data_IF_185099905213
#
_entry.id   IF_185099905213
#
_cell.length_a   1.000
_cell.length_b   1.000
_cell.length_c   1.000
_cell.angle_alpha   90.00
_cell.angle_beta   90.00
_cell.angle_gamma   90.00
#
_symmetry.space_group_name_H-M   'P 1'
#
loop_
_entity.id
_entity.type
_entity.pdbx_description
1 polymer ?
#
# COMPACT_ATOMS: atom_id res chain seq x y z
N UNK A 1 -53.02 26.15 -20.17
CA UNK A 1 -52.83 24.89 -20.06
C UNK A 1 -51.56 25.11 -20.19
N UNK A 2 -50.50 24.29 -18.61
CA UNK A 2 -49.18 24.25 -18.69
C UNK A 2 -48.99 23.18 -17.56
N UNK A 3 -49.00 21.79 -17.45
CA UNK A 3 -48.88 20.89 -16.70
C UNK A 3 -47.37 21.31 -15.99
N UNK A 4 -47.10 21.59 -14.82
CA UNK A 4 -45.77 21.03 -14.24
C UNK A 4 -46.25 19.84 -13.02
N UNK A 5 -45.43 18.79 -14.02
CA UNK A 5 -45.15 17.73 -13.32
C UNK A 5 -44.24 18.05 -12.22
N UNK A 6 -44.57 17.82 -10.97
CA UNK A 6 -43.99 17.21 -9.42
C UNK A 6 -42.99 16.33 -9.93
N UNK A 7 -42.11 16.17 -9.61
CA UNK A 7 -40.99 14.37 -9.49
C UNK A 7 -40.60 14.56 -8.45
N UNK A 8 -42.03 13.76 -7.32
CA UNK A 8 -41.66 13.07 -6.15
C UNK A 8 -40.28 12.34 -5.80
N UNK A 9 -39.04 12.51 -5.36
CA UNK A 9 -38.28 11.61 -5.26
C UNK A 9 -37.90 10.84 -4.21
N UNK A 10 -38.88 9.99 -3.92
CA UNK A 10 -39.07 8.77 -2.35
C UNK A 10 -37.65 9.03 -2.19
N UNK A 11 -36.74 8.94 -1.04
CA UNK A 11 -35.57 8.47 -0.67
C UNK A 11 -35.91 7.35 -0.14
N UNK A 12 -35.52 6.17 -0.33
CA UNK A 12 -35.53 4.84 0.70
C UNK A 12 -34.58 5.08 1.30
N UNK A 13 -34.29 5.51 2.81
CA UNK A 13 -33.56 5.21 3.77
C UNK A 13 -33.58 3.65 4.31
N UNK A 14 -32.17 2.51 3.59
CA UNK A 14 -31.97 1.62 4.15
C UNK A 14 -31.34 2.08 5.62
N UNK A 15 -32.36 1.82 6.76
CA UNK A 15 -32.29 1.67 7.76
C UNK A 15 -31.51 0.09 8.10
N UNK A 16 -30.51 -0.20 8.04
CA UNK A 16 -29.96 -1.73 7.95
C UNK A 16 -30.00 -2.03 9.82
N UNK A 17 -31.40 -2.54 10.42
CA UNK A 17 -31.08 -2.74 11.29
C UNK A 17 -30.35 -4.14 11.44
N UNK A 18 -30.06 -3.90 12.95
CA UNK A 18 -28.95 -5.05 13.45
C UNK A 18 -29.90 -6.52 13.44
N UNK A 19 -29.93 -7.42 12.72
CA UNK A 19 -30.57 -8.49 12.77
C UNK A 19 -29.47 -9.55 13.36
N UNK A 20 -30.26 -9.88 14.43
CA UNK A 20 -29.55 -11.36 14.91
C UNK A 20 -29.03 -12.82 13.61
N UNK A 21 -28.13 -12.99 13.71
CA UNK A 21 -27.66 -13.86 13.11
C UNK A 21 -27.95 -15.45 13.05
N UNK A 22 -29.15 -15.71 12.93
CA UNK A 22 -28.99 -17.44 12.53
C UNK A 22 -29.41 -17.99 11.60
N UNK A 23 -29.11 -18.80 11.01
CA UNK A 23 -28.85 -20.14 9.57
C UNK A 23 -28.27 -19.76 8.48
N UNK A 24 -27.27 -20.19 8.65
CA UNK A 24 -26.61 -20.37 6.94
C UNK A 24 -24.69 -19.46 7.83
N UNK A 25 -24.05 -20.20 7.82
CA UNK A 25 -23.02 -19.05 8.29
C UNK A 25 -22.54 -17.93 7.00
N UNK A 26 -22.86 -16.87 7.64
CA UNK A 26 -22.28 -15.95 6.43
C UNK A 26 -21.06 -15.59 6.81
N UNK A 27 -20.30 -15.28 6.09
CA UNK A 27 -18.92 -14.70 6.41
C UNK A 27 -18.96 -13.20 7.49
N UNK A 28 -18.30 -13.30 8.82
CA UNK A 28 -17.92 -12.17 9.28
C UNK A 28 -18.13 -10.75 8.44
N UNK A 29 -17.67 -9.65 9.02
CA UNK A 29 -17.52 -8.15 8.14
C UNK A 29 -16.24 -7.66 8.16
N UNK A 30 -15.56 -6.85 7.18
CA UNK A 30 -14.70 -6.39 6.97
C UNK A 30 -14.95 -4.47 7.09
N UNK A 31 -15.05 -3.70 8.01
CA UNK A 31 -15.15 -2.59 8.14
C UNK A 31 -14.17 -1.39 8.24
N UNK A 32 -13.85 -0.16 7.34
CA UNK A 32 -12.89 0.39 7.24
C UNK A 32 -13.36 1.84 7.65
N UNK A 33 -11.92 2.10 7.93
CA UNK A 33 -11.88 3.72 8.73
C UNK A 33 -10.41 4.51 7.88
N UNK A 34 -10.72 5.80 8.12
CA UNK A 34 -9.33 6.46 7.64
C UNK A 34 -8.38 7.48 9.20
N UNK A 35 -8.82 6.40 9.87
CA UNK A 35 -8.18 6.12 11.54
C UNK A 35 -7.37 5.26 12.08
N UNK A 36 -6.44 5.36 12.69
CA UNK A 36 -5.54 4.11 13.43
C UNK A 36 -6.64 3.86 14.41
N UNK A 37 -6.84 1.91 14.45
CA UNK A 37 -7.59 1.49 15.25
C UNK A 37 -7.16 0.87 16.07
N UNK A 38 -7.38 -0.19 17.45
CA UNK A 38 -6.85 -0.37 17.97
C UNK A 38 -6.26 -2.27 17.63
N UNK A 39 -5.28 -2.81 17.56
CA UNK A 39 -5.00 -4.22 17.52
C UNK A 39 -6.25 -5.54 18.78
N UNK A 40 -6.18 -6.10 17.94
CA UNK A 40 -7.06 -7.17 18.88
C UNK A 40 -8.77 -6.55 19.95
N UNK A 41 -9.19 -5.35 19.61
CA UNK A 41 -10.72 -4.74 20.12
C UNK A 41 -11.80 -4.74 19.04
N UNK A 42 -12.99 -5.33 19.49
CA UNK A 42 -13.95 -4.38 19.05
C UNK A 42 -13.60 -3.13 18.73
N UNK A 43 -13.94 -2.76 17.41
CA UNK A 43 -14.75 -1.38 16.74
C UNK A 43 -15.64 -0.80 17.90
N UNK A 44 -15.55 0.46 18.42
CA UNK A 44 -16.91 0.98 18.78
C UNK A 44 -17.03 2.10 17.99
N UNK A 45 -16.71 2.31 17.28
CA UNK A 45 -16.72 3.24 15.90
C UNK A 45 -18.50 3.13 15.68
N UNK A 46 -19.55 4.20 15.30
CA UNK A 46 -20.91 4.38 14.52
C UNK A 46 -20.31 3.80 13.28
N UNK A 47 -21.85 3.43 12.37
CA UNK A 47 -21.96 3.67 11.14
C UNK A 47 -21.53 4.29 10.43
N UNK A 48 -21.50 6.33 10.74
CA UNK A 48 -21.63 7.32 9.99
C UNK A 48 -19.91 7.02 10.22
N UNK A 49 -18.97 6.74 11.10
CA UNK A 49 -17.43 6.53 11.14
C UNK A 49 -16.74 5.50 10.25
N UNK A 50 -17.74 4.84 10.13
CA UNK A 50 -17.42 3.59 8.98
C UNK A 50 -16.89 4.38 7.70
N UNK A 51 -16.11 3.82 6.92
CA UNK A 51 -15.79 4.26 5.44
C UNK A 51 -16.52 3.33 4.92
N UNK A 52 -17.37 3.94 3.60
CA UNK A 52 -17.82 3.05 2.59
C UNK A 52 -17.00 3.62 1.41
N UNK A 53 -16.47 5.01 1.25
CA UNK A 53 -15.42 5.54 0.29
C UNK A 53 -14.34 6.21 0.87
N UNK A 54 -13.32 5.10 0.14
CA UNK A 54 -11.68 5.97 0.80
C UNK A 54 -11.22 6.52 -0.60
N UNK A 55 -10.79 7.94 -0.22
CA UNK A 55 -9.99 8.49 -1.44
C UNK A 55 -8.38 7.92 -1.72
N UNK A 56 -8.26 7.74 -2.92
CA UNK A 56 -6.59 7.17 -2.77
C UNK A 56 -5.82 8.12 -2.74
N UNK A 57 -4.47 7.72 -2.04
CA UNK A 57 -3.94 8.41 -1.08
C UNK A 57 -4.19 9.32 0.53
N UNK A 58 -5.54 8.68 0.99
CA UNK A 58 -5.88 8.88 2.41
C UNK A 58 -4.64 7.65 3.30
N UNK A 59 -5.16 7.83 4.40
CA UNK A 59 -4.52 6.56 5.44
C UNK A 59 -6.22 5.47 5.05
N UNK A 60 -5.66 4.34 5.53
CA UNK A 60 -6.59 3.35 5.40
C UNK A 60 -6.21 2.17 6.36
N UNK A 61 -7.53 2.33 6.69
CA UNK A 61 -7.89 0.86 7.91
C UNK A 61 -8.83 0.27 8.35
N UNK A 62 -8.70 -1.37 8.34
CA UNK A 62 -9.62 -2.21 8.64
C UNK A 62 -9.53 -2.89 9.20
N UNK A 63 -11.18 -2.89 10.40
CA UNK A 63 -11.35 -4.22 11.03
C UNK A 63 -12.44 -5.31 10.91
N UNK A 64 -11.72 -6.75 10.70
CA UNK A 64 -12.35 -7.71 10.43
C UNK A 64 -12.85 -8.03 12.17
N UNK A 65 -14.35 -8.52 11.67
CA UNK A 65 -14.89 -9.31 12.68
C UNK A 65 -16.06 -10.00 12.44
N UNK A 66 -15.80 -11.52 12.93
CA UNK A 66 -15.97 -12.92 12.71
C UNK A 66 -16.68 -13.37 13.86
N UNK A 67 -17.44 -14.37 13.79
CA UNK A 67 -17.65 -14.97 15.31
C UNK A 67 -16.85 -17.22 15.25
N UNK A 68 -16.00 -17.22 14.59
CA UNK A 68 -15.07 -18.52 14.28
C UNK A 68 -14.36 -18.21 14.31
N UNK A 69 -13.38 -18.85 15.03
CA UNK A 69 -12.13 -19.19 15.28
C UNK A 69 -10.94 -20.08 14.00
N UNK A 70 -10.23 -18.94 13.32
CA UNK A 70 -9.50 -20.22 12.30
C UNK A 70 -9.59 -21.56 12.10
N UNK A 71 -9.54 -22.19 13.51
CA UNK A 71 -9.40 -23.44 13.46
C UNK A 71 -11.07 -23.90 13.70
N UNK A 72 -11.69 -23.45 14.21
CA UNK A 72 -13.50 -23.79 14.35
C UNK A 72 -13.51 -23.83 12.75
N UNK A 73 -13.49 -22.45 12.30
CA UNK A 73 -13.99 -22.16 10.99
C UNK A 73 -12.97 -23.20 9.72
N UNK A 74 -12.13 -23.66 9.75
CA UNK A 74 -11.50 -24.49 9.00
C UNK A 74 -10.37 -25.56 10.09
N UNK A 75 -10.59 -26.40 10.52
CA UNK A 75 -9.62 -27.54 11.20
C UNK A 75 -8.07 -27.63 10.65
N UNK A 76 -7.73 -27.82 9.29
CA UNK A 76 -6.87 -28.44 8.60
C UNK A 76 -5.70 -26.81 8.72
N UNK A 77 -6.73 -25.81 8.66
CA UNK A 77 -6.08 -24.40 8.38
C UNK A 77 -4.98 -24.14 9.03
N UNK A 78 -3.92 -22.97 9.18
CA UNK A 78 -2.71 -23.23 10.00
C UNK A 78 -2.04 -21.89 9.58
N UNK A 79 -2.83 -21.82 8.51
CA UNK A 79 -2.54 -19.63 8.30
C UNK A 79 -3.60 -18.61 7.82
N UNK A 80 -3.41 -17.59 8.28
CA UNK A 80 -4.39 -16.63 7.28
C UNK A 80 -3.68 -15.68 5.95
N UNK A 81 -4.96 -15.29 5.49
CA UNK A 81 -4.17 -14.87 4.12
C UNK A 81 -5.66 -13.74 3.94
N UNK A 82 -5.27 -12.22 3.40
CA UNK A 82 -6.00 -11.26 2.79
C UNK A 82 -5.98 -10.69 1.46
N UNK A 83 -6.74 -10.87 1.06
CA UNK A 83 -7.82 -11.29 -0.70
C UNK A 83 -8.19 -10.31 -1.08
N UNK A 84 -7.92 -9.39 -2.06
CA UNK A 84 -8.25 -7.99 -2.71
C UNK A 84 -8.46 -8.63 -4.08
N UNK A 85 -9.79 -7.63 -4.20
CA UNK A 85 -10.40 -8.68 -5.95
C UNK A 85 -11.04 -7.56 -6.15
N UNK A 86 -11.26 -7.11 -7.57
CA UNK A 86 -11.89 -6.75 -8.60
C UNK A 86 -12.08 -7.01 -10.16
N UNK A 87 -13.16 -7.30 -10.66
CA UNK A 87 -13.64 -7.60 -12.01
C UNK A 87 -12.56 -8.48 -12.38
N UNK A 88 -12.15 -9.47 -11.80
CA UNK A 88 -11.13 -10.69 -12.17
C UNK A 88 -10.25 -10.71 -12.00
N UNK A 89 -9.34 -9.31 -11.71
CA UNK A 89 -8.38 -8.77 -10.60
C UNK A 89 -8.30 -9.74 -9.15
N UNK A 90 -7.49 -10.33 -8.97
CA UNK A 90 -7.23 -11.06 -7.55
C UNK A 90 -5.50 -10.75 -7.13
N UNK A 91 -5.65 -9.98 -5.73
CA UNK A 91 -4.14 -10.07 -5.45
C UNK A 91 -4.03 -10.56 -4.24
N UNK A 92 -3.40 -11.01 -3.41
CA UNK A 92 -3.48 -11.22 -1.56
C UNK A 92 -2.15 -11.39 -1.01
N UNK A 93 -1.87 -11.18 0.12
CA UNK A 93 -0.94 -11.71 0.91
C UNK A 93 0.35 -12.76 0.87
N UNK A 94 -0.22 -13.76 0.89
CA UNK A 94 0.31 -14.83 0.26
C UNK A 94 1.20 -14.99 -1.12
N UNK A 95 0.56 -14.23 -2.28
CA UNK A 95 0.45 -13.88 -3.54
C UNK A 95 1.58 -13.05 -3.16
N UNK A 96 1.87 -11.74 -2.63
CA UNK A 96 3.19 -10.83 -2.44
C UNK A 96 4.17 -11.65 -1.82
N UNK A 97 3.92 -12.62 -0.87
CA UNK A 97 4.85 -13.35 -0.24
C UNK A 97 5.53 -14.39 -1.51
N UNK A 98 5.12 -15.17 -1.79
CA UNK A 98 5.40 -15.75 -3.11
C UNK A 98 5.89 -14.84 -4.26
N UNK A 99 5.55 -14.04 -4.87
CA UNK A 99 5.94 -13.22 -6.09
C UNK A 99 6.91 -12.76 -5.44
N UNK A 100 7.76 -12.08 -4.04
CA UNK A 100 8.89 -11.35 -3.36
C UNK A 100 9.52 -12.00 -2.51
N UNK A 101 9.48 -12.89 -2.08
CA UNK A 101 10.07 -13.80 -0.99
C UNK A 101 11.55 -13.46 -0.58
N UNK A 102 12.28 -13.01 -1.68
CA UNK A 102 13.48 -12.37 -0.90
C UNK A 102 13.24 -10.83 0.07
N UNK A 103 12.01 -10.50 0.20
CA UNK A 103 11.91 -9.33 0.53
C UNK A 103 10.99 -9.58 1.99
N UNK A 104 9.77 -10.59 1.89
CA UNK A 104 8.79 -10.61 2.41
C UNK A 104 8.57 -12.36 3.02
N UNK A 105 9.71 -13.14 2.69
CA UNK A 105 9.68 -14.82 3.22
C UNK A 105 9.74 -14.67 4.97
N UNK A 106 10.14 -13.74 5.85
CA UNK A 106 9.49 -13.52 7.10
C UNK A 106 8.46 -12.38 7.76
N UNK A 107 8.09 -12.01 6.86
CA UNK A 107 7.03 -11.03 7.05
C UNK A 107 5.71 -11.50 7.50
N UNK A 108 5.23 -11.37 8.49
CA UNK A 108 3.78 -11.88 9.27
C UNK A 108 2.79 -11.47 8.13
N UNK A 109 1.57 -12.33 7.73
CA UNK A 109 0.77 -12.09 7.21
C UNK A 109 -0.35 -11.02 8.54
N UNK A 110 -1.57 -11.49 7.91
CA UNK A 110 -3.05 -11.39 9.11
C UNK A 110 -2.91 -12.25 9.89
N UNK A 111 -1.54 -12.81 10.56
CA UNK A 111 -1.57 -13.83 11.72
C UNK A 111 -1.96 -13.32 13.22
N UNK A 112 -2.34 -12.18 13.36
CA UNK A 112 -2.62 -11.84 14.48
C UNK A 112 -4.09 -12.02 14.85
N UNK A 113 -4.89 -12.65 13.36
CA UNK A 113 -6.37 -13.18 13.45
C UNK A 113 -6.46 -14.96 14.37
N UNK A 114 -4.97 -15.88 14.03
CA UNK A 114 -5.28 -17.20 14.71
C UNK A 114 -5.74 -17.37 16.08
N UNK A 115 -5.94 -16.20 16.26
CA UNK A 115 -5.78 -16.66 18.13
C UNK A 115 -7.03 -15.40 18.65
N UNK A 116 -7.62 -14.29 17.36
CA UNK A 116 -8.56 -13.52 17.93
C UNK A 116 -9.53 -13.75 16.62
N UNK A 117 -10.92 -13.77 16.87
CA UNK A 117 -12.14 -13.25 16.09
C UNK A 117 -12.32 -11.96 15.57
N UNK A 118 -11.65 -10.74 16.31
CA UNK A 118 -11.29 -9.16 15.87
C UNK A 118 -10.02 -8.83 16.01
N UNK A 119 -9.56 -7.85 14.94
CA UNK A 119 -8.37 -7.41 14.89
C UNK A 119 -8.39 -6.28 13.90
N UNK A 120 -7.22 -4.88 14.29
CA UNK A 120 -7.47 -4.21 12.99
C UNK A 120 -6.06 -4.48 12.07
N UNK A 121 -6.17 -4.00 11.13
CA UNK A 121 -5.11 -4.54 9.86
C UNK A 121 -4.69 -2.92 9.42
N UNK A 122 -3.74 -2.38 9.26
CA UNK A 122 -3.41 -1.31 8.15
C UNK A 122 -3.29 -2.05 6.73
N UNK A 123 -3.97 -0.75 6.37
CA UNK A 123 -3.63 -0.98 4.38
C UNK A 123 -3.12 0.45 3.84
N UNK A 124 -3.28 1.03 3.91
CA UNK A 124 -2.26 2.62 3.90
C UNK A 124 -2.23 3.33 5.22
N UNK A 125 -0.92 3.06 5.70
CA UNK A 125 -0.67 3.80 6.82
C UNK A 125 -0.18 5.09 6.86
N UNK A 126 -0.65 5.88 8.08
CA UNK A 126 -0.73 7.44 8.38
C UNK A 126 1.11 6.86 9.23
N UNK A 127 1.72 6.38 9.65
CA UNK A 127 2.77 6.60 10.38
C UNK A 127 3.34 4.94 9.37
N UNK A 128 4.72 5.61 9.18
CA UNK A 128 5.69 4.11 8.96
C UNK A 128 6.35 3.46 10.34
N UNK A 129 5.93 3.48 11.42
CA UNK A 129 6.39 3.54 12.69
C UNK A 129 7.09 2.45 13.03
N UNK A 130 8.20 2.40 13.36
CA UNK A 130 9.21 1.85 13.65
C UNK A 130 9.90 1.01 11.85
N UNK A 131 11.11 1.37 11.96
CA UNK A 131 11.75 1.02 10.69
C UNK A 131 11.57 0.53 9.42
N UNK A 132 11.60 0.84 8.16
CA UNK A 132 11.64 -0.12 7.12
C UNK A 132 10.60 -1.43 6.48
N UNK A 133 9.24 -1.50 7.62
CA UNK A 133 8.67 -2.18 7.82
C UNK A 133 7.05 -2.04 7.14
N UNK A 134 6.23 -2.18 6.24
CA UNK A 134 5.04 -2.42 6.33
C UNK A 134 5.04 -3.55 6.33
N UNK A 135 3.58 -3.85 6.59
CA UNK A 135 2.66 -4.88 7.12
C UNK A 135 2.72 -6.23 5.82
N UNK A 136 3.08 -7.11 5.40
CA UNK A 136 2.59 -7.81 3.82
C UNK A 136 1.34 -7.52 3.47
N UNK A 137 0.22 -7.45 4.43
CA UNK A 137 -0.93 -6.86 4.04
C UNK A 137 -1.05 -5.56 3.39
N UNK A 138 -0.83 -4.63 3.61
CA UNK A 138 -0.21 -3.28 3.41
C UNK A 138 0.00 -3.40 2.06
N UNK A 139 1.25 -4.01 2.00
CA UNK A 139 2.31 -4.21 0.48
C UNK A 139 1.53 -4.81 -0.39
N UNK A 140 0.69 -5.61 0.06
CA UNK A 140 0.17 -6.88 -0.74
C UNK A 140 -1.40 -5.71 -1.57
N UNK A 141 -1.48 -4.64 -0.57
CA UNK A 141 -2.81 -4.09 -1.22
C UNK A 141 -2.64 -2.89 -1.96
N UNK A 142 -1.67 -2.39 -1.57
CA UNK A 142 -0.68 -1.55 -2.69
C UNK A 142 -0.15 -1.96 -4.15
N UNK A 143 0.41 -3.53 -4.11
CA UNK A 143 0.38 -4.08 -5.18
C UNK A 143 -0.89 -4.36 -5.77
N UNK A 144 -1.74 -4.82 -5.32
CA UNK A 144 -3.45 -5.06 -5.90
C UNK A 144 -3.76 -3.39 -6.57
N UNK A 145 -3.67 -2.33 -5.65
CA UNK A 145 -4.04 -1.11 -6.49
C UNK A 145 -2.67 -1.42 -8.08
N UNK A 146 -1.47 -1.31 -7.58
CA UNK A 146 -0.35 -1.50 -8.94
C UNK A 146 -1.04 -2.46 -10.18
N UNK A 147 -1.45 -3.60 -9.85
CA UNK A 147 -1.75 -4.30 -10.97
C UNK A 147 -3.21 -4.16 -11.55
N UNK A 148 -4.46 -3.39 -10.67
CA UNK A 148 -5.28 -2.59 -11.27
C UNK A 148 -5.29 -1.50 -11.90
N UNK A 149 -4.17 -0.75 -11.96
CA UNK A 149 -3.38 0.27 -12.78
C UNK A 149 -4.42 1.01 -13.83
N UNK A 150 -4.85 -0.11 -14.63
CA UNK A 150 -5.50 0.45 -15.97
C UNK A 150 -7.55 0.48 -15.79
N UNK A 151 -7.44 0.45 -14.77
CA UNK A 151 -9.26 0.76 -14.13
C UNK A 151 -8.72 1.99 -13.02
N UNK A 152 -7.84 2.61 -12.45
CA UNK A 152 -7.51 3.58 -11.68
C UNK A 152 -7.58 5.02 -12.84
N UNK A 153 -8.54 5.67 -12.57
CA UNK A 153 -8.81 6.86 -13.48
C UNK A 153 -8.95 8.29 -12.50
N UNK A 154 -8.35 9.58 -12.65
CA UNK A 154 -8.73 10.40 -11.94
C UNK A 154 -10.29 11.00 -12.38
N UNK A 155 -11.51 10.86 -11.01
CA UNK A 155 -12.94 10.91 -11.18
C UNK A 155 -13.64 9.22 -10.95
N UNK A 156 -12.42 8.37 -11.26
CA UNK A 156 -13.39 7.23 -10.88
C UNK A 156 -13.62 6.32 -9.84
N UNK A 157 -14.87 6.01 -9.10
CA UNK A 157 -14.48 4.80 -7.99
C UNK A 157 -14.88 3.62 -8.08
N UNK A 158 -14.21 2.74 -7.62
CA UNK A 158 -14.03 1.34 -8.31
C UNK A 158 -14.20 0.36 -6.26
N UNK A 159 -14.91 -0.12 -7.10
CA UNK A 159 -15.28 -0.98 -5.63
C UNK A 159 -14.25 -2.26 -5.56
N UNK A 160 -13.97 -2.41 -4.30
CA UNK A 160 -12.78 -3.43 -3.94
C UNK A 160 -13.53 -4.58 -2.89
N UNK A 161 -13.41 -5.74 -3.03
CA UNK A 161 -13.92 -6.36 -2.59
C UNK A 161 -12.55 -7.02 -1.40
N UNK A 162 -13.02 -7.41 -0.47
CA UNK A 162 -11.84 -7.60 0.86
C UNK A 162 -11.85 -8.28 1.37
N UNK A 163 -11.37 -9.63 1.71
CA UNK A 163 -11.61 -11.14 2.13
C UNK A 163 -10.83 -11.62 3.10
N UNK A 164 -11.05 -11.50 4.22
CA UNK A 164 -10.22 -12.61 4.99
C UNK A 164 -10.67 -14.15 5.24
N UNK A 165 -8.99 -15.00 4.78
CA UNK A 165 -9.06 -16.13 4.57
C UNK A 165 -8.34 -17.19 5.37
N UNK A 166 -9.05 -18.11 5.85
CA UNK A 166 -8.34 -19.23 6.87
C UNK A 166 -7.72 -20.32 5.83
N UNK A 167 -6.48 -20.74 5.27
CA UNK A 167 -5.69 -21.52 4.56
C UNK A 167 -4.79 -22.00 5.34
N UNK A 168 -4.71 -23.60 4.47
CA UNK A 168 -3.51 -23.90 4.35
C UNK A 168 -2.20 -23.54 4.10
N UNK A 169 -0.78 -23.57 4.98
CA UNK A 169 0.70 -22.83 4.39
C UNK A 169 0.58 -22.84 2.97
N UNK A 170 1.06 -21.79 1.93
CA UNK A 170 1.10 -21.93 0.14
C UNK A 170 -0.38 -21.71 -0.26
N UNK A 171 -1.36 -21.99 0.30
CA UNK A 171 -2.75 -21.64 -0.92
C UNK A 171 -2.84 -20.49 -0.83
N UNK A 172 -3.19 -19.71 -2.33
CA UNK A 172 -3.91 -18.34 -2.15
C UNK A 172 -5.39 -18.39 -2.13
N UNK A 173 -5.85 -19.60 -1.99
CA UNK A 173 -7.47 -19.69 -2.01
C UNK A 173 -8.01 -19.89 -0.32
N UNK A 174 -9.00 -19.91 0.43
CA UNK A 174 -9.14 -20.74 1.46
C UNK A 174 -10.47 -20.07 1.78
N UNK A 175 -11.19 -21.06 3.04
CA UNK A 175 -12.34 -20.90 3.59
C UNK A 175 -12.52 -18.99 4.06
N UNK A 176 -13.52 -18.59 3.49
CA UNK A 176 -13.65 -17.30 3.75
C UNK A 176 -14.40 -16.93 4.61
N UNK A 177 -14.03 -16.19 5.84
CA UNK A 177 -14.38 -16.07 7.41
C UNK A 177 -14.60 -14.47 7.64
N UNK A 178 -14.03 -13.72 6.66
CA UNK A 178 -14.84 -12.19 6.60
C UNK A 178 -14.57 -11.66 5.39
N UNK A 179 -15.48 -10.42 5.06
CA UNK A 179 -15.72 -9.74 3.68
C UNK A 179 -15.95 -8.21 3.89
N UNK A 180 -15.83 -7.30 3.06
CA UNK A 180 -15.95 -6.05 2.95
C UNK A 180 -15.93 -5.66 1.96
N UNK A 181 -16.36 -4.47 1.48
CA UNK A 181 -16.24 -3.97 0.30
C UNK A 181 -16.27 -2.20 0.57
N UNK A 182 -14.95 -2.03 -0.41
CA UNK A 182 -14.48 -0.77 -0.16
C UNK A 182 -14.34 0.28 -1.80
N UNK A 183 -14.75 1.11 -1.62
CA UNK A 183 -15.09 1.92 -2.83
C UNK A 183 -13.63 2.81 -2.93
N UNK A 184 -12.85 2.26 -3.66
CA UNK A 184 -11.91 3.09 -3.81
C UNK A 184 -11.78 4.74 -5.07
N UNK A 185 -12.52 5.66 -4.11
CA UNK A 185 -11.89 7.00 -5.22
C UNK A 185 -10.96 7.65 -5.30
N UNK A 186 -10.84 7.83 -6.74
CA UNK A 186 -9.62 8.61 -7.34
C UNK A 186 -9.85 9.80 -7.78
N UNK A 187 -8.82 10.72 -7.09
CA UNK A 187 -9.21 12.22 -7.41
C UNK A 187 -7.68 12.54 -7.71
N UNK A 188 -7.63 14.16 -7.99
CA UNK A 188 -6.38 14.90 -8.26
C UNK A 188 -5.37 14.27 -7.16
N UNK A 189 -5.73 13.97 -5.82
CA UNK A 189 -4.55 13.23 -5.00
C UNK A 189 -3.81 12.54 -5.14
N UNK A 190 -3.78 11.76 -6.14
CA UNK A 190 -3.23 11.02 -6.59
C UNK A 190 -1.25 11.40 -7.41
N UNK A 191 -1.90 13.14 -7.71
CA UNK A 191 -0.66 13.37 -8.17
C UNK A 191 0.44 13.60 -7.44
N UNK A 192 -0.13 14.07 -5.91
CA UNK A 192 0.82 14.43 -5.09
C UNK A 192 1.61 13.21 -5.02
N UNK A 193 2.97 13.29 -4.92
CA UNK A 193 4.08 11.90 -4.52
C UNK A 193 4.42 12.07 -3.08
N UNK A 194 3.99 13.12 -2.62
CA UNK A 194 4.20 13.38 -0.95
C UNK A 194 2.69 12.71 -0.06
N UNK A 195 1.99 12.41 -0.91
CA UNK A 195 0.31 11.34 -0.35
C UNK A 195 0.85 9.98 0.08
N UNK A 196 0.16 9.28 0.88
CA UNK A 196 0.50 8.42 2.02
C UNK A 196 0.82 7.39 1.51
N UNK A 197 0.34 7.33 -0.06
CA UNK A 197 0.49 6.05 -0.81
C UNK A 197 2.14 5.92 -1.43
N UNK A 198 2.91 7.66 -1.85
CA UNK A 198 3.92 7.28 -2.20
C UNK A 198 4.81 8.05 -1.82
N UNK A 199 4.66 8.83 -0.43
CA UNK A 199 5.54 8.91 0.65
C UNK A 199 6.93 9.43 -0.27
N UNK A 200 6.84 10.33 -1.38
CA UNK A 200 8.34 11.00 -2.07
C UNK A 200 8.12 12.02 -2.28
N UNK A 201 7.98 12.57 -0.97
CA UNK A 201 8.19 14.39 -1.01
C UNK A 201 9.76 15.11 -1.52
N UNK A 202 9.54 15.66 -2.36
CA UNK A 202 10.98 16.32 -2.76
C UNK A 202 11.36 17.72 -1.72
N UNK A 203 12.51 17.87 -1.55
CA UNK A 203 13.65 18.76 -0.67
C UNK A 203 13.93 19.78 -1.67
N UNK A 204 14.74 19.07 -2.96
CA UNK A 204 15.13 19.91 -3.69
C UNK A 204 14.61 19.35 -5.57
N UNK A 205 15.47 19.78 -6.22
CA UNK A 205 15.14 19.73 -7.94
C UNK A 205 16.56 19.74 -8.38
N UNK A 206 17.53 18.68 -8.85
CA UNK A 206 18.53 18.89 -9.48
C UNK A 206 18.22 18.06 -10.81
N UNK A 207 18.39 18.45 -11.94
CA UNK A 207 18.19 17.37 -13.33
C UNK A 207 18.98 16.50 -13.57
N UNK A 208 20.41 16.66 -13.10
CA UNK A 208 21.52 16.36 -13.46
C UNK A 208 21.63 15.31 -12.99
N UNK A 209 21.76 15.41 -11.21
CA UNK A 209 21.48 14.43 -10.06
C UNK A 209 21.01 13.44 -10.47
N UNK A 210 19.19 14.00 -10.57
CA UNK A 210 18.15 13.48 -10.69
C UNK A 210 18.28 12.32 -12.39
N UNK A 211 18.84 12.75 -13.34
CA UNK A 211 19.32 11.86 -14.39
C UNK A 211 20.60 10.84 -13.84
N UNK A 212 21.52 11.35 -13.04
CA UNK A 212 22.43 10.28 -13.00
C UNK A 212 22.25 9.24 -12.07
N UNK A 213 21.62 9.84 -10.97
CA UNK A 213 20.46 8.68 -10.18
C UNK A 213 19.50 7.65 -11.10
N UNK A 214 19.06 8.20 -12.11
CA UNK A 214 18.07 7.28 -12.65
C UNK A 214 18.90 6.60 -13.69
N UNK A 215 20.11 6.61 -13.98
CA UNK A 215 20.96 5.90 -14.55
C UNK A 215 21.51 4.74 -14.01
N UNK A 216 22.01 5.20 -13.24
CA UNK A 216 22.68 4.24 -12.05
C UNK A 216 21.40 3.14 -11.36
N UNK A 217 20.42 3.38 -11.24
CA UNK A 217 19.51 2.68 -10.67
C UNK A 217 19.24 1.85 -11.63
N UNK A 218 19.28 1.94 -12.86
CA UNK A 218 18.98 0.80 -13.86
C UNK A 218 20.11 0.18 -13.77
N UNK A 219 21.31 0.38 -13.71
CA UNK A 219 22.23 -0.65 -13.57
C UNK A 219 22.23 -1.77 -12.68
N UNK A 220 21.91 -0.74 -11.39
CA UNK A 220 21.90 -2.31 -10.14
C UNK A 220 20.61 -2.54 -9.75
N UNK A 221 19.61 -1.94 -10.27
CA UNK A 221 18.34 -3.04 -9.62
C UNK A 221 18.01 -3.44 -11.05
N UNK A 222 18.48 -5.07 -10.89
CA UNK A 222 18.01 -5.68 -12.17
C UNK A 222 16.23 -5.85 -12.29
N UNK A 223 15.50 -5.81 -13.50
CA UNK A 223 14.64 -6.28 -13.61
C UNK A 223 13.63 -4.81 -13.75
N UNK A 224 14.11 -3.97 -13.67
CA UNK A 224 13.82 -2.94 -13.61
C UNK A 224 13.47 -2.12 -15.39
N UNK A 225 12.05 -2.13 -15.84
CA UNK A 225 11.75 -1.83 -17.20
C UNK A 225 11.33 -0.06 -17.28
N UNK A 226 11.22 0.42 -16.69
CA UNK A 226 11.42 1.76 -16.78
C UNK A 226 11.39 2.57 -15.12
N UNK A 227 12.08 3.82 -15.55
CA UNK A 227 12.36 5.30 -13.96
C UNK A 227 11.23 5.69 -14.76
N UNK A 228 10.51 6.29 -14.06
CA UNK A 228 8.93 7.37 -13.95
C UNK A 228 10.11 8.12 -14.02
N UNK A 229 10.06 8.72 -12.13
CA UNK A 229 11.09 9.68 -11.37
C UNK A 229 11.80 9.60 -10.70
N UNK A 230 12.23 10.76 -10.84
CA UNK A 230 13.65 10.45 -9.03
C UNK A 230 13.23 12.04 -8.21
N UNK A 231 12.73 11.61 -7.16
CA UNK A 231 12.58 12.89 -6.39
C UNK A 231 13.70 12.99 -5.06
N UNK A 232 14.49 13.70 -5.17
CA UNK A 232 15.33 14.52 -3.88
C UNK A 232 14.78 15.04 -2.20
N UNK A 233 14.89 13.95 -1.47
CA UNK A 233 14.42 13.56 -0.66
C UNK A 233 15.03 14.56 0.47
N UNK A 234 16.59 14.69 0.39
CA UNK A 234 17.12 15.86 1.16
C UNK A 234 18.01 16.67 0.16
N UNK A 235 18.31 17.56 1.11
CA UNK A 235 19.59 18.52 0.38
C UNK A 235 21.00 18.05 0.61
N UNK A 236 22.09 18.39 0.14
CA UNK A 236 23.08 17.57 0.14
C UNK A 236 24.14 17.54 1.26
N UNK A 237 24.25 16.51 2.00
CA UNK A 237 25.26 16.16 3.32
C UNK A 237 26.54 16.09 2.54
N UNK A 238 27.67 16.68 3.13
CA UNK A 238 29.18 16.80 2.51
C UNK A 238 29.81 16.59 3.61
N UNK A 239 30.56 15.13 3.13
CA UNK A 239 31.47 14.57 3.98
C UNK A 239 32.76 15.03 4.14
N UNK A 240 33.65 15.75 4.79
CA UNK A 240 34.74 16.27 4.92
C UNK A 240 36.40 15.16 6.06
N UNK A 241 37.25 14.75 5.43
CA UNK A 241 38.43 14.62 6.11
C UNK A 241 38.15 15.45 7.23
N UNK A 242 38.13 14.80 8.40
CA UNK A 242 38.85 15.58 9.56
C UNK A 242 39.68 16.15 10.00
N UNK A 243 41.16 15.64 9.06
CA UNK A 243 42.38 15.75 9.32
C UNK A 243 42.44 17.05 8.62
N UNK A 244 42.32 16.82 7.24
CA UNK A 244 42.88 17.35 6.08
C UNK A 244 41.62 18.49 5.75
N UNK A 245 40.50 18.52 5.67
CA UNK A 245 39.30 19.49 5.89
C UNK A 245 38.41 19.39 4.22
N UNK A 246 39.85 18.27 3.42
CA UNK A 246 39.38 17.90 2.09
C UNK A 246 38.19 17.38 2.04
N UNK A 247 37.39 17.52 0.86
CA UNK A 247 35.90 16.82 0.77
C UNK A 247 36.33 15.00 0.31
N UNK A 248 35.45 14.44 0.61
CA UNK A 248 35.17 13.07 0.99
C UNK A 248 34.35 12.40 -0.25
N UNK A 249 33.07 13.11 -0.36
CA UNK A 249 31.77 12.81 -0.92
C UNK A 249 30.82 13.71 -0.39
N UNK A 250 29.52 13.81 -1.16
CA UNK A 250 28.85 14.46 -1.09
C UNK A 250 27.68 13.17 -1.26
N UNK A 251 26.67 13.25 -0.51
CA UNK A 251 25.73 12.11 -0.48
C UNK A 251 23.81 13.11 -0.18
N UNK A 252 22.97 12.19 -1.06
CA UNK A 252 21.47 12.33 -0.93
C UNK A 252 20.92 11.43 -0.90
N UNK A 253 19.55 11.52 -0.26
CA UNK A 253 18.65 10.86 -0.65
C UNK A 253 17.86 10.88 -1.34
N UNK A 254 17.32 9.88 -2.30
CA UNK A 254 15.92 9.75 -3.22
C UNK A 254 15.17 8.46 -3.14
N UNK A 255 14.01 9.32 -3.62
CA UNK A 255 12.59 8.62 -4.25
C UNK A 255 13.13 7.78 -5.56
N UNK A 256 13.30 6.45 -5.98
CA UNK A 256 13.19 6.17 -7.21
C UNK A 256 11.80 5.91 -7.75
N UNK A 257 10.89 5.89 -8.64
CA UNK A 257 9.75 5.82 -8.54
C UNK A 257 10.26 4.54 -10.36
N UNK A 258 9.29 3.38 -10.61
CA UNK A 258 9.94 2.83 -11.10
C UNK A 258 8.77 1.37 -11.50
N UNK A 259 8.50 0.79 -12.85
CA UNK A 259 7.76 0.27 -13.03
C UNK A 259 9.23 -1.36 -13.56
N UNK A 260 9.06 -2.39 -12.62
CA UNK A 260 9.36 -3.72 -12.79
C UNK A 260 8.94 -4.47 -14.40
N UNK A 261 9.57 -5.56 -14.70
CA UNK A 261 9.27 -6.11 -16.14
C UNK A 261 7.99 -6.58 -16.08
N UNK A 262 7.34 -7.42 -15.42
CA UNK A 262 6.32 -7.82 -14.73
C UNK A 262 4.99 -6.84 -14.45
N UNK A 263 5.85 -5.90 -14.90
CA UNK A 263 4.67 -4.75 -14.96
C UNK A 263 4.44 -3.85 -13.32
N UNK A 264 4.82 -4.62 -12.50
CA UNK A 264 4.54 -3.79 -11.25
C UNK A 264 5.30 -2.59 -10.90
N UNK A 265 4.65 -1.38 -10.09
CA UNK A 265 4.82 -0.55 -9.91
C UNK A 265 5.68 0.18 -8.60
N UNK A 266 6.37 0.74 -8.54
CA UNK A 266 7.33 0.41 -6.88
C UNK A 266 8.19 1.66 -7.17
N UNK A 267 7.95 2.15 -5.76
CA UNK A 267 9.08 3.23 -4.90
C UNK A 267 10.30 2.99 -4.05
N UNK A 268 11.10 3.54 -4.45
CA UNK A 268 12.22 3.08 -3.30
C UNK A 268 12.99 3.97 -2.97
N UNK A 269 13.34 4.19 -1.80
CA UNK A 269 14.14 5.69 -1.24
C UNK A 269 15.77 4.71 -1.55
N UNK A 270 16.59 5.23 -1.29
CA UNK A 270 18.01 5.18 -1.59
C UNK A 270 18.74 6.39 -0.94
N UNK A 271 20.03 6.11 -0.36
CA UNK A 271 20.85 6.93 -0.21
C UNK A 271 21.68 7.18 -1.69
N UNK A 272 22.44 8.23 -2.24
CA UNK A 272 23.42 8.02 -3.59
C UNK A 272 24.38 9.02 -3.10
N UNK A 273 25.67 8.25 -3.16
CA UNK A 273 26.67 8.94 -2.72
C UNK A 273 27.72 9.73 -4.08
N UNK A 274 28.54 10.33 -3.81
CA UNK A 274 29.00 11.09 -5.07
C UNK A 274 30.34 11.30 -4.59
N UNK A 275 31.33 10.24 -5.03
CA UNK A 275 32.61 10.53 -4.35
C UNK A 275 33.34 11.74 -5.09
N UNK A 276 34.16 12.97 -3.94
CA UNK A 276 35.30 13.41 -4.54
C UNK A 276 37.17 13.32 -5.25
N UNK A 277 36.66 13.26 -6.56
CA UNK A 277 37.87 13.14 -7.29
C UNK A 277 38.48 14.18 -7.69
N UNK A 278 39.44 14.99 -6.39
CA UNK A 278 40.50 15.86 -6.10
C UNK A 278 40.12 17.24 -6.38
N UNK A 279 39.55 17.42 -7.94
CA UNK A 279 38.34 18.70 -8.18
C UNK A 279 37.37 19.47 -8.02
N UNK A 280 36.65 18.15 -8.16
CA UNK A 280 35.12 18.33 -7.89
C UNK A 280 34.60 16.62 -7.64
N UNK A 281 33.23 16.73 -7.56
CA UNK A 281 32.44 15.41 -7.49
C UNK A 281 32.54 15.27 -8.34
N UNK A 282 32.16 13.39 -8.23
CA UNK A 282 32.17 12.59 -9.40
C UNK A 282 30.73 12.87 -9.98
N UNK A 283 30.16 12.84 -11.19
CA UNK A 283 28.63 13.10 -11.94
C UNK A 283 28.16 11.62 -11.70
N UNK A 284 29.08 10.26 -12.03
CA UNK A 284 28.65 9.53 -11.27
C UNK A 284 28.04 9.10 -10.06
N UNK A 285 26.92 8.67 -9.68
CA UNK A 285 26.07 8.55 -8.43
C UNK A 285 26.47 6.67 -8.23
N UNK A 286 27.41 6.61 -6.81
CA UNK A 286 27.23 5.49 -6.19
C UNK A 286 25.71 5.08 -5.40
N UNK A 287 25.03 3.97 -5.51
CA UNK A 287 24.22 3.73 -5.04
C UNK A 287 24.45 2.84 -3.76
N UNK A 288 23.75 3.51 -2.63
CA UNK A 288 23.87 2.98 -1.14
C UNK A 288 23.03 2.07 -0.83
N UNK A 289 22.52 1.86 0.44
CA UNK A 289 21.55 0.65 0.56
C UNK A 289 20.28 1.11 0.38
N UNK A 290 19.51 0.17 -0.02
CA UNK A 290 18.13 0.38 -0.20
C UNK A 290 17.46 0.72 1.46
N UNK A 291 16.95 2.00 1.66
CA UNK A 291 16.40 2.18 3.07
C UNK A 291 15.13 1.89 3.49
N UNK A 292 14.75 1.98 1.75
CA UNK A 292 12.51 1.85 1.72
C UNK A 292 12.03 1.38 0.39
N UNK A 293 11.46 0.53 0.00
CA UNK A 293 10.89 -0.09 -1.10
C UNK A 293 9.39 -0.22 -0.67
N UNK A 294 8.44 0.16 -1.49
CA UNK A 294 7.14 -0.08 -1.68
C UNK A 294 6.18 -0.38 -2.87
N UNK A 295 5.55 -1.16 -2.80
CA UNK A 295 4.57 -1.30 -4.57
C UNK A 295 3.86 0.14 -3.98
N UNK A 296 3.55 0.68 -5.50
CA UNK A 296 2.58 1.72 -5.71
C UNK A 296 1.43 1.85 -6.69
N UNK A 297 0.50 2.05 -6.78
CA UNK A 297 -0.19 2.22 -8.09
C UNK A 297 0.06 2.85 -9.19
N UNK A 298 0.49 2.60 -10.36
CA UNK A 298 0.50 3.12 -11.29
C UNK A 298 0.08 4.66 -11.69
N UNK A 299 -0.75 5.11 -11.62
CA UNK A 299 -1.72 6.58 -11.49
C UNK A 299 -0.94 7.42 -10.56
N UNK A 300 -0.11 6.93 -10.10
CA UNK A 300 0.99 7.82 -9.35
C UNK A 300 2.25 8.78 -10.12
N UNK A 301 2.32 7.86 -10.88
CA UNK A 301 3.11 8.71 -12.21
C UNK A 301 2.92 9.03 -13.77
N UNK A 302 1.70 8.98 -13.41
CA UNK A 302 0.85 9.63 -15.10
C UNK A 302 0.74 10.96 -14.93
#
# INVERSE_FOLDING_TARGET
MKLLKSITVTIAMIAYAASSFAGATAPGQIVFFNKKIAYHKATTDKDNEILKDWELGDPLYASAIFDKSRTDACKECNSMNMRFSVDGISYSSTQMRADYNDIYSAAAGPTYYASATEAGIQMVSDKGWYFEMYDLTEDAFRMFLSKMNSKLKVGTTVPVKVELLATNDKEVDGTVLATGTLNVKVTDKVKNNANFLVRASAMMSDAAVEKAIADQYKVRITGTAKIYKVVLSSNYNYKRNSRTGINENKNIDAYVMYKTNDGACWVAKNNYIFEFEGNDFSKMAKMGKILFAAPVPGICYE
#
